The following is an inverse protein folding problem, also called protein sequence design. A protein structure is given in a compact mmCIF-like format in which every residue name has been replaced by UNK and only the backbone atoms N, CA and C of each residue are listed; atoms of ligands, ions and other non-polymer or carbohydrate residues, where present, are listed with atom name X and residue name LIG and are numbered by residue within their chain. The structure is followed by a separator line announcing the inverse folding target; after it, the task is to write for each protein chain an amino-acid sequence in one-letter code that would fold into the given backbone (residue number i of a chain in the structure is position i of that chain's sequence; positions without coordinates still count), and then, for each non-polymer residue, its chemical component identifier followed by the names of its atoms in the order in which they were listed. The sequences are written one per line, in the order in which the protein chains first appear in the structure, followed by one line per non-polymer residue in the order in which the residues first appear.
data_IF_055171579833
#
_entry.id   IF_055171579833
#
_cell.length_a   1.000
_cell.length_b   1.000
_cell.length_c   1.000
_cell.angle_alpha   90.00
_cell.angle_beta   90.00
_cell.angle_gamma   90.00
#
_symmetry.space_group_name_H-M   'P 1'
#
loop_
_entity.id
_entity.type
_entity.pdbx_description
1 polymer ?
#
# COMPACT_ATOMS: atom_id res chain seq x y z
N UNK A 1 -16.96 -20.70 16.56
CA UNK A 1 -18.32 -21.53 15.24
C UNK A 1 -18.13 -23.20 16.04
N UNK A 2 -19.43 -24.05 15.70
CA UNK A 2 -20.13 -25.03 16.52
C UNK A 2 -19.02 -26.17 16.16
N UNK A 3 -17.79 -26.17 16.11
CA UNK A 3 -17.03 -27.81 15.89
C UNK A 3 -17.08 -28.11 14.15
N UNK A 4 -17.51 -26.51 13.64
CA UNK A 4 -16.93 -27.01 11.93
C UNK A 4 -15.70 -26.43 11.29
N UNK A 5 -15.33 -27.48 10.33
CA UNK A 5 -14.00 -26.69 9.89
C UNK A 5 -14.25 -25.66 8.68
N UNK A 6 -14.32 -24.34 8.56
CA UNK A 6 -14.31 -23.32 7.72
C UNK A 6 -12.54 -22.99 6.70
N UNK A 7 -13.01 -23.36 5.72
CA UNK A 7 -11.64 -23.60 4.71
C UNK A 7 -11.68 -21.89 3.46
N UNK A 8 -10.92 -21.48 3.31
CA UNK A 8 -10.87 -20.15 2.85
C UNK A 8 -9.74 -20.65 1.84
N UNK A 9 -9.35 -19.65 0.55
CA UNK A 9 -8.39 -19.60 -0.19
C UNK A 9 -8.46 -18.35 -1.37
N UNK A 10 -7.40 -17.98 -2.22
CA UNK A 10 -7.31 -17.17 -3.25
C UNK A 10 -7.29 -17.32 -4.56
N UNK A 11 -8.13 -17.11 -5.10
CA UNK A 11 -8.54 -17.13 -6.85
C UNK A 11 -7.04 -16.13 -7.26
N UNK A 12 -5.91 -16.73 -7.80
CA UNK A 12 -5.31 -15.85 -8.67
C UNK A 12 -5.15 -15.20 -9.27
N UNK A 13 -5.10 -14.01 -9.68
CA UNK A 13 -4.87 -13.33 -11.51
C UNK A 13 -4.21 -14.10 -12.28
N UNK A 14 -3.36 -15.01 -12.16
CA UNK A 14 -3.10 -15.74 -13.10
C UNK A 14 -4.01 -17.35 -13.38
N UNK A 15 -5.04 -17.45 -12.91
CA UNK A 15 -5.76 -18.42 -13.12
C UNK A 15 -6.85 -17.91 -13.95
N UNK A 16 -7.28 -19.02 -15.11
CA UNK A 16 -8.58 -18.63 -15.71
C UNK A 16 -10.11 -18.65 -14.41
N UNK A 17 -10.84 -17.63 -15.40
CA UNK A 17 -11.95 -17.17 -14.97
C UNK A 17 -12.95 -18.60 -14.94
N UNK A 18 -12.63 -19.86 -15.74
CA UNK A 18 -13.06 -21.14 -15.37
C UNK A 18 -12.79 -21.86 -14.76
N UNK A 19 -11.82 -22.06 -13.75
CA UNK A 19 -11.17 -22.21 -12.39
C UNK A 19 -12.49 -22.70 -11.44
N UNK A 20 -12.68 -23.85 -11.20
CA UNK A 20 -13.27 -24.38 -10.34
C UNK A 20 -12.54 -25.48 -9.36
N UNK A 21 -13.11 -26.11 -7.84
CA UNK A 21 -11.87 -26.32 -6.96
C UNK A 21 -13.19 -27.71 -6.35
N UNK A 22 -11.99 -28.77 -6.16
CA UNK A 22 -12.06 -29.91 -5.26
C UNK A 22 -11.20 -29.70 -3.79
N UNK A 23 -12.24 -29.85 -2.98
CA UNK A 23 -12.04 -30.29 -1.61
C UNK A 23 -11.62 -31.70 -1.29
N UNK A 24 -10.21 -32.02 -0.73
CA UNK A 24 -10.07 -33.28 -0.13
C UNK A 24 -9.93 -33.10 0.98
N UNK A 25 -10.30 -34.17 1.93
CA UNK A 25 -9.71 -34.17 3.57
C UNK A 25 -8.95 -35.57 3.62
N UNK A 26 -8.35 -35.32 4.33
CA UNK A 26 -7.17 -36.29 5.05
C UNK A 26 -7.62 -36.77 6.55
N UNK A 27 -7.62 -37.79 7.03
CA UNK A 27 -7.38 -38.17 8.52
C UNK A 27 -5.90 -38.93 8.93
N UNK A 28 -5.24 -38.73 8.17
CA UNK A 28 -3.72 -39.22 8.75
C UNK A 28 -2.52 -39.03 7.37
N UNK A 29 -1.56 -39.22 7.52
CA UNK A 29 -0.24 -38.90 6.35
C UNK A 29 0.05 -40.00 5.69
N UNK A 30 -1.37 -40.44 5.15
CA UNK A 30 -1.58 -41.17 4.04
C UNK A 30 -1.27 -40.87 2.83
N UNK A 31 -0.12 -41.83 2.02
CA UNK A 31 0.27 -41.61 0.93
C UNK A 31 -0.58 -41.36 -0.27
N UNK A 32 -2.02 -40.76 0.24
CA UNK A 32 -3.54 -40.66 -0.65
C UNK A 32 -3.75 -39.23 -0.69
N UNK A 33 -4.14 -38.41 -0.99
CA UNK A 33 -4.73 -37.31 -0.78
C UNK A 33 -6.00 -37.07 -0.11
N UNK A 34 -6.57 -38.27 0.42
CA UNK A 34 -7.64 -38.18 0.74
C UNK A 34 -8.66 -38.27 0.91
N UNK A 35 -10.25 -37.87 1.13
CA UNK A 35 -11.31 -38.11 0.53
C UNK A 35 -11.97 -36.93 -0.39
N UNK A 36 -12.31 -36.57 -1.83
CA UNK A 36 -13.08 -35.19 -2.05
C UNK A 36 -13.96 -35.37 -1.20
N UNK A 37 -14.55 -34.03 -0.92
CA UNK A 37 -15.82 -34.26 0.35
C UNK A 37 -16.99 -32.96 -0.07
N UNK A 38 -16.36 -32.53 -1.93
CA UNK A 38 -17.67 -31.45 -2.55
C UNK A 38 -18.32 -32.11 -3.59
N UNK A 39 -19.10 -32.29 -4.03
CA UNK A 39 -20.18 -32.90 -4.92
C UNK A 39 -19.47 -32.94 -6.45
N UNK A 40 -19.62 -31.49 -6.35
CA UNK A 40 -19.31 -30.66 -7.81
C UNK A 40 -18.10 -29.80 -7.53
N UNK A 41 -17.62 -29.25 -8.48
CA UNK A 41 -16.48 -28.51 -8.43
C UNK A 41 -16.90 -26.79 -8.13
N UNK A 42 -16.52 -26.16 -6.84
CA UNK A 42 -16.95 -25.03 -6.66
C UNK A 42 -16.57 -23.83 -7.08
N UNK A 43 -17.30 -22.72 -7.40
CA UNK A 43 -17.07 -21.99 -7.96
C UNK A 43 -17.31 -20.77 -7.08
N UNK A 44 -16.37 -21.20 -5.80
CA UNK A 44 -16.06 -19.95 -4.65
C UNK A 44 -14.86 -20.68 -4.34
N UNK A 45 -14.27 -19.55 -3.56
CA UNK A 45 -13.13 -19.47 -3.16
C UNK A 45 -13.28 -19.71 -1.18
N UNK A 46 -14.20 -20.53 -0.65
CA UNK A 46 -14.41 -20.97 0.43
C UNK A 46 -15.33 -22.27 0.46
N UNK A 47 -15.39 -22.91 1.60
CA UNK A 47 -16.21 -23.79 1.94
C UNK A 47 -15.90 -24.29 3.59
N UNK A 48 -17.41 -24.91 3.68
CA UNK A 48 -17.34 -25.30 5.11
C UNK A 48 -17.53 -26.51 5.00
N UNK A 49 -16.62 -27.55 6.16
CA UNK A 49 -16.85 -29.03 6.49
C UNK A 49 -17.97 -28.92 7.50
N UNK A 50 -18.50 -29.58 7.21
CA UNK A 50 -19.23 -30.32 8.70
C UNK A 50 -18.76 -31.16 9.42
N UNK A 51 -17.35 -31.61 8.91
CA UNK A 51 -16.69 -32.59 9.88
C UNK A 51 -16.21 -32.12 10.75
N UNK A 52 -15.94 -32.45 12.48
CA UNK A 52 -15.04 -32.14 12.85
C UNK A 52 -14.21 -32.71 13.21
N UNK A 53 -13.10 -31.72 12.51
CA UNK A 53 -11.58 -32.16 12.24
C UNK A 53 -10.95 -32.30 13.68
N UNK A 54 -9.81 -33.61 13.51
CA UNK A 54 -8.77 -33.72 14.38
C UNK A 54 -7.51 -32.41 14.17
N UNK A 55 -6.47 -32.46 14.94
CA UNK A 55 -5.06 -32.33 15.01
C UNK A 55 -4.39 -33.03 13.58
N UNK A 56 -4.80 -34.11 13.07
CA UNK A 56 -4.21 -34.98 12.11
C UNK A 56 -5.12 -34.37 10.88
N UNK A 57 -6.09 -33.72 10.99
CA UNK A 57 -7.02 -33.65 9.73
C UNK A 57 -6.09 -32.71 8.45
N UNK A 58 -5.60 -32.80 7.49
CA UNK A 58 -5.61 -32.43 6.24
C UNK A 58 -6.53 -32.28 5.30
N UNK A 59 -6.39 -31.00 4.58
CA UNK A 59 -6.72 -30.70 3.57
C UNK A 59 -6.13 -30.17 2.26
N UNK A 60 -7.10 -30.46 1.49
CA UNK A 60 -6.03 -30.36 -0.17
C UNK A 60 -7.37 -29.11 -0.97
N UNK A 61 -6.54 -27.90 -1.44
CA UNK A 61 -7.70 -27.56 -2.60
C UNK A 61 -6.93 -27.92 -4.18
N UNK A 62 -8.15 -28.43 -4.80
CA UNK A 62 -7.33 -29.02 -6.25
C UNK A 62 -7.98 -28.08 -7.08
N UNK A 63 -7.25 -27.36 -8.08
CA UNK A 63 -7.80 -26.18 -9.37
C UNK A 63 -8.65 -27.36 -10.06
N UNK A 64 -9.52 -27.15 -10.60
CA UNK A 64 -10.19 -27.72 -11.72
C UNK A 64 -9.99 -26.98 -13.01
N UNK A 65 -9.61 -27.21 -13.96
CA UNK A 65 -9.58 -26.50 -15.41
C UNK A 65 -10.37 -27.29 -16.65
N UNK A 66 -10.89 -27.12 -17.54
CA UNK A 66 -11.46 -27.51 -18.19
C UNK A 66 -11.87 -29.18 -17.94
N UNK A 67 -12.10 -29.17 -16.55
CA UNK A 67 -13.25 -30.50 -16.49
C UNK A 67 -11.67 -31.43 -15.68
N UNK A 68 -10.50 -30.85 -15.41
CA UNK A 68 -9.33 -31.45 -15.29
C UNK A 68 -8.16 -31.22 -13.87
N UNK A 69 -8.46 -31.84 -13.04
CA UNK A 69 -7.47 -31.61 -11.56
C UNK A 69 -6.23 -31.06 -11.41
N UNK A 70 -5.45 -30.28 -11.22
CA UNK A 70 -4.16 -30.16 -11.20
C UNK A 70 -3.64 -30.62 -10.03
N UNK A 71 -3.40 -31.32 -9.79
CA UNK A 71 -2.72 -31.43 -8.42
C UNK A 71 -1.13 -31.77 -8.25
N UNK A 72 -0.13 -30.72 -9.40
CA UNK A 72 1.07 -30.47 -9.23
C UNK A 72 0.77 -29.67 -8.67
N UNK A 73 0.34 -28.35 -8.49
CA UNK A 73 -0.14 -27.00 -7.78
C UNK A 73 -0.89 -27.39 -6.00
N UNK A 74 -0.78 -28.27 -5.61
CA UNK A 74 -1.08 -28.37 -4.27
C UNK A 74 -0.90 -29.22 -3.62
N UNK A 75 -0.63 -27.95 -2.25
CA UNK A 75 -0.24 -28.29 -0.53
C UNK A 75 -1.01 -29.00 0.18
N UNK A 76 -0.74 -29.36 1.33
CA UNK A 76 -1.77 -29.71 2.47
C UNK A 76 -1.98 -28.51 3.06
N UNK A 77 -3.17 -28.18 3.76
CA UNK A 77 -3.67 -26.70 4.88
C UNK A 77 -3.68 -27.83 5.86
N UNK A 78 -3.42 -28.02 7.00
CA UNK A 78 -3.21 -27.93 8.57
C UNK A 78 -4.31 -27.04 9.08
N UNK A 79 -4.97 -27.41 9.66
CA UNK A 79 -6.32 -27.17 10.86
C UNK A 79 -5.16 -25.73 11.86
N UNK A 80 -5.89 -24.57 11.81
CA UNK A 80 -5.78 -23.88 13.09
C UNK A 80 -6.16 -24.62 14.18
N UNK A 81 -5.51 -24.34 15.01
CA UNK A 81 -6.58 -24.40 16.45
C UNK A 81 -7.62 -23.34 16.75
N UNK A 82 -7.13 -22.41 16.58
CA UNK A 82 -8.26 -21.03 16.34
C UNK A 82 -8.72 -20.64 15.10
N UNK A 83 -9.57 -19.49 14.76
CA UNK A 83 -10.07 -18.92 13.62
C UNK A 83 -9.14 -17.75 13.61
N UNK A 84 -7.85 -17.56 14.33
CA UNK A 84 -6.62 -16.63 14.14
C UNK A 84 -5.27 -17.50 14.45
N UNK A 85 -4.52 -16.71 13.81
CA UNK A 85 -2.84 -17.30 13.97
C UNK A 85 -2.27 -16.84 14.90
N UNK A 86 -1.45 -16.71 16.08
CA UNK A 86 -0.62 -16.09 16.96
C UNK A 86 0.27 -16.03 16.85
N UNK A 87 1.27 -15.14 16.02
CA UNK A 87 2.53 -14.76 15.71
C UNK A 87 3.56 -14.21 16.62
N UNK A 88 3.90 -14.77 17.41
CA UNK A 88 5.24 -14.73 18.72
C UNK A 88 5.94 -13.19 17.81
N UNK A 89 5.83 -12.31 17.89
CA UNK A 89 6.76 -11.11 17.62
C UNK A 89 8.16 -11.02 18.83
N UNK A 90 9.46 -10.39 18.05
CA UNK A 90 10.27 -9.86 18.93
C UNK A 90 10.75 -8.17 18.92
N UNK A 91 9.84 -8.03 19.99
CA UNK A 91 9.50 -6.45 20.17
C UNK A 91 11.23 -6.14 20.64
N UNK A 92 10.90 -5.00 19.62
CA UNK A 92 12.93 -4.44 19.98
C UNK A 92 12.90 -3.41 21.49
N UNK A 93 13.94 -3.32 21.67
CA UNK A 93 14.34 -2.73 23.38
C UNK A 93 14.03 -1.62 23.10
N UNK A 94 13.44 -0.87 24.44
CA UNK A 94 13.65 0.61 24.60
C UNK A 94 14.74 1.51 24.26
N UNK A 95 15.11 2.18 23.82
CA UNK A 95 16.28 3.48 23.63
C UNK A 95 15.81 4.84 24.15
N UNK A 96 16.86 5.73 23.77
CA UNK A 96 16.54 7.46 23.73
C UNK A 96 17.31 8.00 22.99
N UNK A 97 16.60 8.88 22.13
CA UNK A 97 16.87 10.37 21.55
C UNK A 97 16.59 11.50 21.95
N UNK A 98 17.65 12.58 21.61
CA UNK A 98 17.71 13.62 22.65
C UNK A 98 17.51 14.13 23.79
N UNK A 99 17.76 12.93 24.89
CA UNK A 99 17.08 12.64 26.33
C UNK A 99 16.00 12.38 26.44
N UNK A 100 14.82 11.54 25.26
CA UNK A 100 13.61 11.25 25.33
C UNK A 100 13.96 9.78 25.15
N UNK A 101 13.24 8.67 26.51
CA UNK A 101 13.30 7.98 25.90
C UNK A 101 11.82 7.16 25.17
N UNK A 102 12.07 6.40 24.58
CA UNK A 102 11.25 5.97 23.64
C UNK A 102 11.16 3.87 23.59
N UNK A 103 9.76 3.46 23.57
CA UNK A 103 9.55 1.97 23.50
C UNK A 103 8.84 2.16 21.66
N UNK A 104 8.87 0.84 21.60
CA UNK A 104 7.92 0.31 19.94
C UNK A 104 6.85 -0.28 20.05
N UNK A 105 6.14 -0.28 19.12
CA UNK A 105 4.70 -0.71 18.87
C UNK A 105 4.67 -1.41 17.35
N UNK A 106 4.13 -2.34 17.18
CA UNK A 106 3.82 -2.86 16.06
C UNK A 106 3.03 -1.83 14.94
N UNK A 107 3.63 -1.55 13.73
CA UNK A 107 2.55 -0.61 12.96
C UNK A 107 2.00 -1.19 11.78
N UNK A 108 2.46 -0.66 10.89
CA UNK A 108 2.23 -1.67 9.47
C UNK A 108 3.14 -2.35 9.10
N UNK A 109 2.38 -3.69 8.46
CA UNK A 109 2.70 -4.83 8.01
C UNK A 109 2.18 -5.04 6.19
N UNK A 110 3.41 -5.84 5.84
CA UNK A 110 3.63 -6.28 4.19
C UNK A 110 4.08 -7.44 4.30
N UNK A 111 3.51 -8.84 3.66
CA UNK A 111 3.57 -10.12 2.95
C UNK A 111 4.43 -10.21 2.09
N UNK A 112 4.79 -11.39 1.52
CA UNK A 112 5.37 -11.98 0.42
C UNK A 112 6.43 -13.24 1.07
N UNK A 113 6.57 -14.14 0.25
CA UNK A 113 7.29 -14.85 0.03
C UNK A 113 9.09 -15.11 0.10
N UNK A 114 9.25 -14.63 1.19
CA UNK A 114 11.16 -13.92 1.34
C UNK A 114 11.63 -14.94 1.13
N UNK A 115 11.66 -16.57 1.24
CA UNK A 115 12.51 -17.15 0.64
C UNK A 115 12.64 -18.51 -0.23
N UNK A 116 10.99 -18.44 -0.73
CA UNK A 116 10.66 -18.98 -1.87
C UNK A 116 10.23 -20.89 -1.59
N UNK A 117 9.88 -20.17 -0.09
CA UNK A 117 9.51 -21.99 0.24
C UNK A 117 8.10 -21.79 -0.01
N UNK A 118 7.56 -21.10 -0.63
CA UNK A 118 5.67 -20.72 -0.85
C UNK A 118 4.65 -21.09 0.10
N UNK A 119 5.44 -20.31 1.41
CA UNK A 119 5.10 -19.62 2.55
C UNK A 119 5.20 -18.42 2.36
N UNK A 120 3.95 -17.66 2.96
CA UNK A 120 4.78 -16.01 3.26
C UNK A 120 5.21 -16.06 4.83
N UNK A 121 6.25 -14.89 4.50
CA UNK A 121 6.78 -14.25 5.74
C UNK A 121 6.12 -12.95 5.68
N UNK A 122 6.04 -12.06 7.45
CA UNK A 122 5.50 -10.92 7.45
C UNK A 122 6.73 -9.91 7.85
N UNK A 123 6.91 -8.85 6.96
CA UNK A 123 7.57 -7.83 7.22
C UNK A 123 6.95 -6.61 7.67
N UNK A 124 7.41 -6.89 9.32
CA UNK A 124 6.61 -5.37 10.32
C UNK A 124 7.54 -4.15 10.53
N UNK A 125 6.54 -3.05 10.13
CA UNK A 125 7.39 -1.95 10.54
C UNK A 125 7.54 -1.50 12.19
N UNK A 126 8.25 -1.53 13.09
CA UNK A 126 7.67 -1.11 14.56
C UNK A 126 8.18 -0.11 14.57
N UNK A 127 7.22 1.15 15.21
CA UNK A 127 6.77 2.50 15.20
C UNK A 127 7.37 2.58 16.51
N UNK A 128 8.14 3.92 17.06
CA UNK A 128 8.63 4.14 17.95
C UNK A 128 7.36 4.99 18.82
N UNK A 129 7.59 5.13 20.26
CA UNK A 129 6.39 5.42 20.53
C UNK A 129 6.19 6.91 20.57
N UNK A 130 7.51 7.76 19.91
CA UNK A 130 7.66 9.05 19.99
C UNK A 130 7.64 9.41 18.44
N UNK A 131 7.23 8.68 18.25
CA UNK A 131 6.92 8.92 16.46
C UNK A 131 6.16 10.03 16.25
N UNK A 132 6.36 11.09 14.75
CA UNK A 132 5.57 12.26 15.07
C UNK A 132 5.67 12.46 13.46
N UNK A 133 4.44 13.10 13.05
CA UNK A 133 4.20 13.72 11.83
C UNK A 133 4.92 14.53 10.81
N UNK A 134 4.79 14.38 10.05
CA UNK A 134 5.80 15.17 9.11
C UNK A 134 5.29 17.08 9.32
N UNK A 135 3.96 17.17 9.72
CA UNK A 135 3.85 18.41 10.68
C UNK A 135 4.34 18.79 11.58
N UNK A 136 4.99 17.92 12.73
CA UNK A 136 5.39 18.66 14.39
C UNK A 136 6.88 18.36 13.87
N UNK A 137 7.41 19.27 14.93
CA UNK A 137 8.83 19.46 14.91
C UNK A 137 9.09 18.13 16.57
N UNK A 138 10.61 18.04 16.18
CA UNK A 138 11.38 16.94 17.08
C UNK A 138 11.68 16.10 16.92
N UNK A 139 12.35 15.54 17.67
CA UNK A 139 13.12 13.71 17.21
C UNK A 139 12.34 12.74 17.30
N UNK A 140 12.37 11.57 16.84
CA UNK A 140 12.15 10.50 16.70
C UNK A 140 12.74 9.61 17.20
N UNK A 141 12.48 8.59 17.71
CA UNK A 141 13.25 7.17 18.06
C UNK A 141 13.45 6.93 16.45
N UNK A 142 14.11 5.77 16.00
CA UNK A 142 14.95 4.81 14.83
C UNK A 142 13.22 4.03 14.44
N UNK A 143 12.85 4.51 13.15
CA UNK A 143 12.33 3.11 12.62
C UNK A 143 12.85 1.69 12.79
N UNK A 144 12.08 0.70 12.68
CA UNK A 144 12.61 -0.71 12.56
C UNK A 144 11.99 -1.65 11.54
N UNK A 145 12.21 -2.28 10.63
CA UNK A 145 11.79 -3.43 10.02
C UNK A 145 12.13 -4.50 10.51
N UNK A 146 11.09 -5.42 10.91
CA UNK A 146 11.55 -6.82 10.50
C UNK A 146 11.16 -7.80 9.83
N UNK A 147 11.62 -9.00 9.43
CA UNK A 147 10.68 -10.21 8.58
C UNK A 147 10.77 -11.44 9.72
N UNK A 148 9.89 -11.65 9.73
CA UNK A 148 9.13 -13.18 10.91
C UNK A 148 8.30 -13.84 9.65
N UNK A 149 8.79 -15.53 10.07
CA UNK A 149 8.06 -16.67 9.75
C UNK A 149 6.58 -16.47 10.16
N UNK A 150 6.11 -17.50 9.91
CA UNK A 150 4.68 -17.41 10.78
C UNK A 150 4.90 -18.19 11.78
N UNK A 151 5.90 -19.19 12.37
CA UNK A 151 6.17 -19.13 13.57
C UNK A 151 6.66 -18.43 14.72
N UNK A 152 6.99 -17.16 13.74
CA UNK A 152 7.70 -16.19 15.03
C UNK A 152 8.96 -15.92 15.03
N UNK A 153 10.00 -17.12 14.26
CA UNK A 153 11.09 -17.09 13.73
C UNK A 153 11.80 -15.73 13.06
N UNK A 154 12.41 -14.67 13.72
CA UNK A 154 12.98 -13.58 13.04
C UNK A 154 13.83 -13.66 12.12
N UNK A 155 13.64 -13.43 10.98
CA UNK A 155 15.13 -13.79 9.61
C UNK A 155 15.63 -12.49 9.73
N UNK A 156 15.44 -11.39 9.78
CA UNK A 156 16.29 -10.13 9.90
C UNK A 156 15.61 -8.85 10.54
N UNK A 157 16.58 -7.67 10.49
CA UNK A 157 16.25 -6.92 10.94
C UNK A 157 16.75 -5.88 10.81
N UNK A 158 16.49 -4.63 9.81
CA UNK A 158 16.81 -3.32 9.24
C UNK A 158 16.26 -2.86 10.24
N UNK A 159 17.37 -1.75 10.43
CA UNK A 159 17.14 -0.23 11.34
C UNK A 159 17.50 0.75 10.14
N UNK A 160 16.54 1.74 10.39
CA UNK A 160 16.34 2.70 9.17
C UNK A 160 17.51 3.73 9.65
N UNK A 161 17.64 3.79 10.73
CA UNK A 161 18.57 4.78 11.47
C UNK A 161 18.31 6.17 11.75
N UNK A 162 19.37 7.43 12.12
CA UNK A 162 18.70 8.57 12.66
C UNK A 162 18.20 9.29 11.72
N UNK A 163 18.68 8.89 10.27
CA UNK A 163 18.38 10.01 9.15
C UNK A 163 17.09 9.85 8.67
N UNK A 164 16.10 8.85 8.94
CA UNK A 164 14.83 8.15 8.83
C UNK A 164 13.94 8.66 9.61
N UNK A 165 12.74 9.87 9.29
CA UNK A 165 11.96 9.79 10.41
C UNK A 165 11.31 8.73 10.38
N UNK A 166 10.59 8.75 11.67
CA UNK A 166 9.42 7.72 12.50
C UNK A 166 7.98 8.54 12.17
N UNK A 167 7.00 8.01 11.27
CA UNK A 167 5.71 8.78 11.36
C UNK A 167 4.81 8.45 9.94
N UNK A 168 3.89 8.74 10.35
CA UNK A 168 2.83 7.99 9.54
C UNK A 168 3.12 8.23 7.88
N UNK A 169 3.67 8.88 7.47
CA UNK A 169 4.28 9.17 5.95
C UNK A 169 6.01 9.21 5.92
N UNK A 170 6.47 8.46 6.73
CA UNK A 170 8.23 9.09 6.50
C UNK A 170 8.41 7.40 5.80
N UNK A 171 7.99 6.22 6.53
CA UNK A 171 8.80 4.73 5.78
C UNK A 171 7.92 4.49 5.38
N UNK A 172 7.87 4.63 3.67
CA UNK A 172 6.47 3.13 3.20
C UNK A 172 7.66 2.38 2.96
N UNK A 173 7.78 0.92 2.62
CA UNK A 173 7.96 0.11 2.22
C UNK A 173 6.54 -0.82 1.75
N UNK A 174 7.46 -1.61 0.24
CA UNK A 174 7.11 -2.42 -0.21
C UNK A 174 7.42 -3.67 -0.48
N UNK A 175 7.06 -5.04 -0.18
CA UNK A 175 7.27 -5.95 -0.66
C UNK A 175 6.40 -7.18 -1.65
N UNK A 176 7.97 -7.19 -2.74
CA UNK A 176 6.98 -7.77 -3.85
C UNK A 176 7.97 -8.58 -3.88
N UNK A 177 8.21 -9.73 -5.06
CA UNK A 177 9.28 -10.66 -6.00
C UNK A 177 9.39 -9.40 -7.15
N UNK A 178 10.26 -8.54 -7.64
CA UNK A 178 10.28 -7.77 -8.14
C UNK A 178 11.39 -8.06 -9.59
N UNK A 179 12.22 -8.89 -9.42
CA UNK A 179 12.59 -10.01 -10.50
C UNK A 179 12.44 -10.69 -11.06
N UNK A 180 11.35 -11.36 -10.36
CA UNK A 180 10.30 -12.59 -10.72
C UNK A 180 10.84 -13.45 -10.77
N UNK A 181 11.79 -13.86 -9.75
CA UNK A 181 12.63 -15.39 -9.27
C UNK A 181 11.47 -16.06 -8.28
N UNK A 182 10.70 -15.73 -7.54
CA UNK A 182 10.04 -16.39 -6.79
C UNK A 182 10.14 -16.01 -5.34
N UNK A 183 11.11 -15.10 -5.45
CA UNK A 183 11.35 -14.50 -3.94
C UNK A 183 11.25 -13.08 -3.84
N UNK A 184 10.37 -12.62 -2.63
CA UNK A 184 10.30 -10.95 -2.64
C UNK A 184 11.31 -10.19 -2.05
N UNK A 185 11.49 -9.38 -2.56
CA UNK A 185 12.48 -8.24 -1.71
C UNK A 185 11.35 -7.36 -1.05
N UNK A 186 12.43 -6.47 -0.12
CA UNK A 186 11.99 -5.15 0.29
C UNK A 186 13.02 -3.91 -0.28
N UNK A 187 11.30 -3.05 -1.09
CA UNK A 187 12.37 -1.62 -1.41
C UNK A 187 11.21 -0.57 -0.44
N UNK A 188 12.54 0.25 -0.27
CA UNK A 188 11.67 1.67 0.59
C UNK A 188 13.23 2.32 0.62
N UNK A 189 12.66 3.72 1.42
CA UNK A 189 13.93 4.59 1.31
C UNK A 189 14.23 4.48 2.47
N UNK A 190 15.98 4.70 2.09
CA UNK A 190 16.73 4.62 3.41
C UNK A 190 17.98 6.25 3.08
N UNK A 191 18.73 6.40 4.45
CA UNK A 191 19.46 6.84 4.30
C UNK A 191 20.73 6.88 5.15
N UNK A 192 21.54 8.03 4.95
CA UNK A 192 23.31 7.53 6.00
C UNK A 192 22.63 7.42 7.39
N UNK A 193 23.28 5.86 7.47
CA UNK A 193 23.24 5.71 8.79
C UNK A 193 22.48 4.07 8.90
N UNK A 194 21.68 3.94 8.03
CA UNK A 194 20.87 2.80 8.03
C UNK A 194 21.16 1.64 8.11
N UNK A 195 20.66 0.63 9.01
CA UNK A 195 22.11 -0.73 8.78
C UNK A 195 20.83 -2.07 8.04
N UNK A 196 21.02 -2.29 7.17
CA UNK A 196 20.80 -3.49 6.74
C UNK A 196 20.60 -5.05 7.43
N UNK A 197 19.74 -5.83 6.99
CA UNK A 197 20.01 -6.96 7.95
C UNK A 197 20.97 -7.83 8.13
N UNK A 198 21.62 -7.90 7.20
CA UNK A 198 23.02 -8.53 7.31
C UNK A 198 24.13 -7.67 8.14
N UNK A 199 24.07 -6.22 8.96
CA UNK A 199 24.54 -5.60 9.43
C UNK A 199 25.32 -4.39 8.93
N UNK A 200 25.45 -5.04 7.55
CA UNK A 200 26.14 -3.40 6.74
C UNK A 200 25.38 -2.32 6.88
N UNK A 201 26.22 -1.53 6.50
CA UNK A 201 25.79 0.15 6.77
C UNK A 201 25.73 1.00 5.78
N UNK A 202 24.27 1.53 5.02
CA UNK A 202 23.88 2.65 3.63
C UNK A 202 24.88 3.73 4.04
N UNK A 203 25.69 4.26 3.25
CA UNK A 203 26.38 5.95 3.28
C UNK A 203 27.00 5.64 4.31
N UNK A 204 27.28 7.25 4.88
CA UNK A 204 27.94 7.34 5.95
C UNK A 204 27.33 6.73 7.77
N UNK A 205 27.73 5.76 8.44
CA UNK A 205 27.06 5.49 10.10
C UNK A 205 27.63 6.45 11.24
N UNK A 206 28.27 7.94 10.38
CA UNK A 206 28.54 8.70 11.05
C UNK A 206 27.88 10.21 11.09
N UNK A 207 27.03 10.14 10.47
CA UNK A 207 25.88 10.92 9.80
C UNK A 207 24.96 11.33 10.93
N UNK A 208 24.22 12.38 11.30
CA UNK A 208 22.85 12.52 11.83
C UNK A 208 22.77 14.12 11.14
N UNK A 209 21.83 14.52 10.55
CA UNK A 209 21.19 15.35 9.79
C UNK A 209 20.34 15.93 10.69
N UNK A 210 19.54 15.28 10.91
CA UNK A 210 18.55 15.57 11.78
C UNK A 210 18.90 16.63 13.10
N UNK A 211 19.40 16.16 13.26
CA UNK A 211 20.56 17.62 14.85
C UNK A 211 20.57 18.49 14.21
N UNK A 212 20.49 19.08 12.75
CA UNK A 212 20.62 20.46 12.19
C UNK A 212 19.05 20.89 12.09
N UNK A 213 18.32 19.99 11.54
CA UNK A 213 16.88 20.68 11.53
C UNK A 213 15.56 19.61 12.25
N UNK A 214 16.37 20.35 13.67
CA UNK A 214 15.00 19.72 14.60
C UNK A 214 14.55 18.39 14.64
N UNK A 215 15.12 17.25 14.14
CA UNK A 215 14.40 16.11 14.29
C UNK A 215 14.03 15.52 12.55
N UNK A 216 14.59 16.46 11.53
CA UNK A 216 14.24 15.70 10.08
C UNK A 216 15.55 16.00 9.54
N UNK A 217 16.10 15.43 8.96
CA UNK A 217 16.63 14.95 7.90
C UNK A 217 16.12 15.74 6.31
N UNK A 218 16.33 17.33 6.46
CA UNK A 218 16.49 18.20 5.46
C UNK A 218 17.54 18.54 4.30
N UNK A 219 18.75 18.29 4.94
CA UNK A 219 20.16 18.44 4.38
C UNK A 219 20.70 17.64 3.84
N UNK A 220 20.62 16.26 4.03
CA UNK A 220 21.58 14.95 3.49
C UNK A 220 20.92 14.00 2.93
N UNK A 221 21.56 13.21 1.86
CA UNK A 221 21.33 12.34 1.09
C UNK A 221 20.36 11.59 1.58
N UNK A 222 19.27 10.70 0.39
CA UNK A 222 18.12 9.81 0.82
C UNK A 222 18.52 9.01 0.31
N UNK A 223 18.03 8.00 0.14
CA UNK A 223 18.32 6.34 -1.76
C UNK A 223 16.62 5.98 -1.26
N UNK A 224 17.20 5.39 -2.30
CA UNK A 224 16.29 4.32 -2.42
C UNK A 224 16.84 2.42 -2.39
N UNK A 225 16.36 1.88 -1.26
CA UNK A 225 17.26 0.49 -1.38
C UNK A 225 16.19 -0.37 -1.50
N UNK A 226 16.80 -1.15 -2.27
CA UNK A 226 16.10 -2.77 -2.06
C UNK A 226 16.81 -3.73 -1.42
N UNK A 227 16.16 -4.49 -0.74
CA UNK A 227 16.72 -5.62 0.32
C UNK A 227 16.36 -7.05 -0.55
N UNK A 228 17.08 -8.24 -0.31
CA UNK A 228 16.52 -9.64 -0.35
C UNK A 228 15.32 -9.70 0.70
N UNK A 229 14.63 -10.33 0.48
CA UNK A 229 13.48 -11.23 0.85
C UNK A 229 14.09 -12.17 2.66
N UNK A 230 15.23 -13.03 2.06
CA UNK A 230 16.04 -13.89 3.18
C UNK A 230 16.34 -13.51 4.45
N UNK A 231 17.36 -12.14 4.28
CA UNK A 231 18.18 -12.22 4.46
C UNK A 231 18.15 -10.55 5.23
N UNK A 232 17.44 -9.59 4.24
CA UNK A 232 17.63 -7.82 4.50
C UNK A 232 18.74 -7.87 4.03
N UNK A 233 20.04 -8.25 3.33
CA UNK A 233 21.20 -7.45 2.66
C UNK A 233 20.71 -6.98 1.65
N UNK A 234 21.70 -5.78 1.16
CA UNK A 234 21.67 -4.94 -0.01
C UNK A 234 21.74 -5.82 -1.56
N UNK A 235 20.63 -5.86 -2.39
CA UNK A 235 20.93 -5.91 -3.47
C UNK A 235 21.15 -4.43 -4.53
N UNK A 236 20.82 -3.71 -4.16
CA UNK A 236 21.26 -2.25 -4.77
C UNK A 236 20.63 -1.16 -4.39
N UNK A 237 21.38 -0.06 -4.58
CA UNK A 237 21.28 1.53 -3.50
C UNK A 237 21.32 2.57 -4.60
N UNK A 238 20.44 3.55 -4.84
CA UNK A 238 20.09 4.57 -5.70
C UNK A 238 19.71 6.04 -5.14
N UNK A 239 20.28 7.20 -5.80
CA UNK A 239 19.83 8.29 -4.90
C UNK A 239 18.40 8.45 -5.20
N UNK A 240 17.79 8.52 -4.04
CA UNK A 240 16.42 9.01 -3.74
C UNK A 240 16.10 10.18 -5.05
N UNK A 241 14.86 9.85 -5.86
CA UNK A 241 14.28 10.91 -6.86
C UNK A 241 13.30 10.94 -6.44
N UNK A 242 12.93 12.85 -6.46
CA UNK A 242 14.19 13.47 -6.32
C UNK A 242 14.78 14.02 -4.95
N UNK A 243 15.84 14.16 -4.78
CA UNK A 243 16.49 14.77 -3.54
C UNK A 243 15.92 15.92 -3.12
N UNK A 244 15.42 16.51 -1.75
CA UNK A 244 14.92 17.82 -1.52
C UNK A 244 15.04 19.15 -2.06
N UNK A 245 16.54 19.39 -2.26
CA UNK A 245 17.30 19.77 -2.97
C UNK A 245 17.83 19.26 -4.33
N UNK A 246 18.03 19.92 -5.30
CA UNK A 246 18.71 20.38 -6.50
C UNK A 246 18.75 21.20 -7.86
N UNK A 247 18.65 20.29 -8.68
CA UNK A 247 18.40 20.78 -10.21
C UNK A 247 17.74 19.91 -11.19
N UNK A 248 17.27 20.44 -12.50
CA UNK A 248 16.70 19.63 -13.44
C UNK A 248 18.02 19.54 -14.51
N UNK A 249 17.64 18.74 -15.43
CA UNK A 249 18.66 18.63 -16.40
C UNK A 249 18.91 19.80 -17.37
N UNK A 250 17.61 20.92 -16.89
CA UNK A 250 18.02 22.40 -18.02
C UNK A 250 18.77 23.04 -16.74
N UNK A 251 19.15 22.93 -15.76
CA UNK A 251 19.77 24.08 -14.61
C UNK A 251 18.71 24.33 -13.77
N UNK A 252 17.36 24.21 -14.02
CA UNK A 252 16.44 25.06 -13.12
C UNK A 252 16.87 24.29 -11.50
N UNK A 253 16.91 25.17 -10.55
CA UNK A 253 17.34 24.72 -9.11
C UNK A 253 16.09 24.27 -8.32
N UNK A 254 15.87 23.72 -7.64
CA UNK A 254 14.74 23.52 -6.29
C UNK A 254 15.13 23.32 -5.13
N UNK A 255 14.55 23.95 -4.00
CA UNK A 255 15.16 23.69 -2.97
C UNK A 255 13.85 23.62 -1.71
N UNK A 256 14.03 23.27 -0.57
CA UNK A 256 13.02 22.86 0.15
C UNK A 256 12.01 23.83 -0.23
N UNK A 257 11.86 25.13 -0.26
CA UNK A 257 10.38 26.18 -0.29
C UNK A 257 9.87 25.38 -2.03
N UNK A 258 10.50 24.72 -2.75
CA UNK A 258 9.82 24.55 -4.00
C UNK A 258 9.05 23.16 -3.79
N UNK A 259 8.88 22.74 -2.38
CA UNK A 259 7.68 21.79 -1.98
C UNK A 259 6.66 22.40 -1.53
N UNK A 260 6.54 24.05 -1.33
CA UNK A 260 5.40 24.77 -0.10
C UNK A 260 5.78 25.37 0.98
N UNK A 261 6.62 24.10 1.45
CA UNK A 261 7.21 25.11 2.90
C UNK A 261 8.39 24.80 2.79
N UNK A 262 9.49 25.48 4.14
CA UNK A 262 10.47 25.23 4.60
C UNK A 262 10.80 24.57 5.73
N UNK A 263 9.35 23.87 6.62
CA UNK A 263 9.55 23.31 7.60
C UNK A 263 9.94 21.70 7.45
N UNK A 264 9.71 21.25 6.22
CA UNK A 264 9.38 19.89 5.83
C UNK A 264 8.51 19.09 6.09
N UNK A 265 7.36 19.97 6.27
CA UNK A 265 5.79 19.17 5.95
C UNK A 265 5.67 18.64 4.81
N UNK A 266 5.75 19.59 3.47
CA UNK A 266 5.04 19.19 2.07
C UNK A 266 6.26 18.38 1.72
N UNK A 267 7.65 18.36 1.96
CA UNK A 267 8.73 17.95 1.28
C UNK A 267 8.93 16.19 1.92
N UNK A 268 8.57 16.15 3.00
CA UNK A 268 8.16 14.76 3.91
C UNK A 268 7.35 13.85 3.44
N UNK A 269 6.47 14.02 2.83
CA UNK A 269 5.43 13.10 2.21
C UNK A 269 5.49 12.25 1.33
N UNK A 270 5.66 11.36 1.52
CA UNK A 270 6.07 9.87 0.17
C UNK A 270 4.78 8.62 0.36
N UNK A 271 4.70 8.36 -0.55
CA UNK A 271 3.69 7.26 -0.79
C UNK A 271 4.75 5.84 -1.44
N UNK A 272 4.35 4.41 -1.58
CA UNK A 272 4.60 4.07 -2.90
C UNK A 272 3.97 2.88 -3.30
N UNK A 273 4.12 2.11 -3.85
CA UNK A 273 3.22 0.97 -4.80
C UNK A 273 3.98 0.36 -5.59
N UNK A 274 3.14 -0.68 -6.14
CA UNK A 274 3.37 -2.00 -7.12
C UNK A 274 3.02 -2.25 -8.02
N UNK A 275 3.58 -1.85 -9.45
CA UNK A 275 2.41 -1.89 -10.72
C UNK A 275 2.92 -2.41 -12.20
N UNK A 276 2.43 -3.01 -12.51
CA UNK A 276 3.08 -3.85 -13.98
C UNK A 276 2.66 -2.67 -15.37
N UNK A 277 3.48 -1.47 -14.99
CA UNK A 277 3.68 -0.71 -16.10
C UNK A 277 3.94 -1.15 -17.39
N UNK A 278 4.22 -2.32 -17.58
CA UNK A 278 4.83 -2.49 -19.01
C UNK A 278 3.80 -4.27 -19.09
N UNK A 279 2.97 -4.14 -17.90
CA UNK A 279 1.63 -5.93 -18.21
C UNK A 279 2.76 -6.70 -17.96
N UNK A 280 3.76 -6.99 -17.74
CA UNK A 280 4.63 -8.29 -17.66
C UNK A 280 5.42 -8.38 -16.18
N UNK A 281 6.13 -7.47 -15.71
CA UNK A 281 6.87 -7.16 -14.77
C UNK A 281 6.48 -6.27 -13.55
N UNK A 282 6.59 -6.50 -12.41
CA UNK A 282 6.11 -5.19 -11.02
C UNK A 282 7.24 -4.85 -11.98
N UNK A 283 7.06 -3.18 -11.57
CA UNK A 283 7.75 -1.64 -11.27
C UNK A 283 7.05 -1.63 -9.49
N UNK A 284 8.52 -0.77 -9.10
CA UNK A 284 8.19 -0.41 -7.88
C UNK A 284 8.05 1.67 -8.24
N UNK A 285 6.97 2.06 -7.59
CA UNK A 285 6.62 3.52 -7.84
C UNK A 285 6.97 3.71 -6.87
N UNK A 286 7.78 5.36 -6.19
CA UNK A 286 7.59 5.73 -5.22
C UNK A 286 7.36 7.11 -4.99
N UNK A 287 6.29 7.86 -4.99
CA UNK A 287 6.23 8.96 -4.77
C UNK A 287 6.51 10.05 -3.62
N UNK A 288 6.99 11.82 -4.19
CA UNK A 288 6.95 12.18 -2.76
C UNK A 288 5.81 13.96 -3.32
N UNK A 289 5.39 14.06 -2.29
CA UNK A 289 4.50 15.39 -1.83
C UNK A 289 3.26 15.19 -2.63
N UNK A 290 2.21 15.77 -1.90
CA UNK A 290 0.78 15.55 -2.49
C UNK A 290 -0.01 17.58 -2.49
N UNK A 291 0.95 18.02 -1.67
CA UNK A 291 -0.53 19.41 -1.02
C UNK A 291 0.54 20.42 -1.75
N UNK A 292 -0.32 21.38 -1.97
CA UNK A 292 -0.17 22.32 -2.21
C UNK A 292 0.96 23.43 -1.04
N UNK A 293 0.92 24.63 -1.65
CA UNK A 293 1.77 25.14 0.02
C UNK A 293 0.75 25.75 0.67
N UNK A 294 0.96 26.12 1.44
CA UNK A 294 -0.19 26.92 2.98
C UNK A 294 -0.70 27.64 2.14
N UNK A 295 -2.00 27.95 2.64
CA UNK A 295 -2.90 28.95 2.27
C UNK A 295 -2.18 30.34 1.96
N UNK A 296 -2.37 31.00 0.77
CA UNK A 296 -1.55 32.13 0.81
C UNK A 296 -0.44 32.47 0.64
N UNK A 297 0.12 30.85 0.24
CA UNK A 297 1.90 30.56 0.06
C UNK A 297 1.52 30.15 -1.78
N UNK A 298 2.51 30.71 -2.34
CA UNK A 298 3.19 29.64 -3.99
C UNK A 298 3.69 28.52 -3.90
N UNK A 299 3.93 27.67 -4.41
CA UNK A 299 4.50 26.10 -4.10
C UNK A 299 3.68 24.98 -4.03
N UNK A 300 4.65 23.67 -4.03
CA UNK A 300 4.02 22.34 -3.97
C UNK A 300 4.25 21.56 -5.01
N UNK A 301 4.66 20.86 -5.08
CA UNK A 301 5.17 19.72 -6.03
C UNK A 301 5.18 18.16 -5.64
N UNK A 302 4.49 17.55 -6.64
CA UNK A 302 4.22 16.05 -6.74
C UNK A 302 5.46 15.55 -7.63
N UNK A 303 5.80 14.63 -7.32
CA UNK A 303 6.86 13.56 -8.19
C UNK A 303 6.81 12.37 -7.70
N UNK A 304 6.67 11.65 -9.19
CA UNK A 304 6.89 9.74 -9.01
C UNK A 304 7.77 9.51 -9.62
N UNK A 305 8.27 8.68 -8.97
CA UNK A 305 9.76 8.15 -9.71
C UNK A 305 9.46 6.06 -9.87
N UNK A 306 9.46 5.99 -11.47
CA UNK A 306 9.29 4.32 -11.07
C UNK A 306 10.67 3.66 -11.47
N UNK A 307 10.68 2.25 -10.65
CA UNK A 307 11.92 1.85 -11.23
C UNK A 307 11.83 -0.07 -11.15
N UNK A 308 12.51 -0.75 -12.22
CA UNK A 308 12.50 -1.91 -12.05
C UNK A 308 13.41 -2.75 -11.28
N UNK A 309 13.49 -3.72 -11.25
CA UNK A 309 14.96 -4.50 -10.18
C UNK A 309 15.13 -5.64 -11.68
N UNK A 310 16.40 -5.38 -12.14
CA UNK A 310 17.10 -5.90 -13.53
C UNK A 310 18.36 -6.61 -13.25
N UNK A 311 18.40 -7.72 -12.82
CA UNK A 311 19.64 -8.37 -13.13
C UNK A 311 20.74 -7.58 -11.52
N UNK A 312 20.05 -8.13 -10.73
CA UNK A 312 19.65 -7.25 -9.10
C UNK A 312 20.44 -5.62 -9.59
N UNK A 313 20.06 -4.74 -10.32
CA UNK A 313 20.07 -3.70 -10.34
C UNK A 313 18.57 -2.78 -10.38
N UNK A 314 18.39 -1.60 -9.56
CA UNK A 314 17.65 -0.32 -9.95
C UNK A 314 17.35 0.38 -10.82
N UNK A 315 16.90 0.24 -12.13
CA UNK A 315 16.76 0.75 -13.58
C UNK A 315 15.63 1.50 -13.20
N UNK A 316 16.17 2.98 -13.36
CA UNK A 316 14.60 4.07 -13.66
C UNK A 316 14.23 3.77 -14.79
N UNK A 317 12.97 3.35 -14.75
CA UNK A 317 11.35 3.42 -15.52
C UNK A 317 11.38 4.90 -16.49
N UNK A 318 10.68 5.84 -15.88
CA UNK A 318 10.51 6.91 -15.91
C UNK A 318 9.99 7.94 -14.75
N UNK A 319 9.84 9.25 -14.97
CA UNK A 319 9.69 10.35 -13.91
C UNK A 319 8.59 11.25 -14.00
N UNK A 320 7.35 11.06 -13.25
CA UNK A 320 6.67 12.82 -13.36
C UNK A 320 7.27 13.65 -12.56
N UNK A 321 7.21 14.91 -12.72
CA UNK A 321 7.34 16.14 -11.94
C UNK A 321 6.23 16.95 -12.47
N UNK A 322 5.37 17.73 -11.46
CA UNK A 322 4.90 18.88 -11.78
C UNK A 322 5.75 19.78 -12.64
N UNK A 323 6.63 20.26 -11.74
CA UNK A 323 7.33 21.02 -12.86
C UNK A 323 7.77 21.20 -13.75
N UNK A 324 7.46 20.10 -14.64
CA UNK A 324 8.03 19.68 -15.72
C UNK A 324 6.49 20.13 -16.74
N UNK A 325 5.55 20.33 -16.29
CA UNK A 325 4.05 20.79 -16.84
C UNK A 325 3.35 22.23 -16.38
N UNK A 326 4.56 22.87 -15.72
CA UNK A 326 4.36 24.49 -15.64
C UNK A 326 3.37 24.61 -14.15
N UNK A 327 3.66 23.23 -12.94
CA UNK A 327 3.07 23.05 -12.28
C UNK A 327 1.30 22.85 -11.79
N UNK A 328 0.95 22.71 -13.27
CA UNK A 328 -0.67 22.72 -13.54
C UNK A 328 -1.29 21.53 -12.82
N UNK A 329 -0.58 20.32 -11.94
CA UNK A 329 -0.81 19.34 -11.25
C UNK A 329 -0.49 19.46 -9.83
N UNK A 330 0.23 20.70 -9.01
CA UNK A 330 0.10 21.17 -7.99
C UNK A 330 -1.15 20.77 -7.35
N UNK A 331 -0.67 20.23 -6.08
CA UNK A 331 -1.87 19.63 -4.86
C UNK A 331 -2.74 18.92 -5.53
N UNK A 332 -2.73 18.14 -6.49
CA UNK A 332 -3.87 17.31 -6.99
C UNK A 332 -3.36 15.50 -6.44
N UNK A 333 -2.51 15.95 -6.01
CA UNK A 333 -2.12 13.96 -4.91
C UNK A 333 -2.96 14.03 -3.56
N UNK A 334 -3.20 12.59 -3.29
CA UNK A 334 -3.96 12.05 -2.02
C UNK A 334 -3.07 11.70 -1.06
N UNK A 335 -3.57 11.34 0.12
CA UNK A 335 -2.80 10.27 1.33
C UNK A 335 -2.53 8.91 0.92
N UNK A 336 -3.67 8.57 -0.15
CA UNK A 336 -3.70 7.18 -1.06
C UNK A 336 -3.27 7.17 -2.63
N UNK A 337 -2.83 6.34 -2.93
CA UNK A 337 -2.56 5.88 -4.20
C UNK A 337 -3.03 4.49 -4.64
N UNK A 338 -3.94 4.73 -5.64
CA UNK A 338 -4.05 3.18 -6.25
C UNK A 338 -3.42 3.27 -7.40
N UNK A 339 -3.41 1.75 -7.71
CA UNK A 339 -3.15 1.13 -9.38
C UNK A 339 -3.54 0.10 -10.10
N UNK A 340 -3.96 0.34 -11.14
CA UNK A 340 -5.13 -0.37 -11.95
C UNK A 340 -5.01 -0.09 -13.61
N UNK A 341 -5.40 -0.86 -14.03
CA UNK A 341 -5.26 -0.93 -15.56
C UNK A 341 -6.64 -0.53 -15.74
N UNK A 342 -6.79 0.62 -15.84
CA UNK A 342 -8.02 1.84 -16.14
C UNK A 342 -8.13 1.99 -18.16
N UNK A 343 -7.33 1.49 -18.06
CA UNK A 343 -8.20 1.75 -19.91
C UNK A 343 -8.06 0.11 -20.56
N UNK A 344 -7.70 -0.69 -19.75
CA UNK A 344 -8.01 -2.27 -20.41
C UNK A 344 -6.51 -2.32 -21.66
N UNK A 345 -5.29 -2.04 -21.56
CA UNK A 345 -4.29 -2.08 -22.39
C UNK A 345 -3.33 -3.16 -21.92
N UNK A 346 -3.76 -3.79 -20.76
CA UNK A 346 -3.00 -4.47 -19.95
C UNK A 346 -2.02 -4.41 -19.29
N UNK A 347 -1.69 -2.71 -18.89
CA UNK A 347 -1.08 -2.04 -18.25
C UNK A 347 -0.98 -1.48 -16.95
N UNK A 348 -0.52 -1.08 -16.25
CA UNK A 348 -1.97 -0.52 -15.00
C UNK A 348 -0.80 0.98 -15.02
N UNK A 349 -2.34 2.20 -14.73
CA UNK A 349 -2.31 3.44 -14.39
C UNK A 349 -1.97 3.51 -12.95
N UNK A 350 -1.43 4.81 -12.34
CA UNK A 350 -1.53 5.36 -11.19
C UNK A 350 -2.26 6.11 -11.07
N UNK A 351 -3.29 5.90 -10.25
CA UNK A 351 -4.67 7.13 -9.39
C UNK A 351 -4.08 7.74 -8.42
N UNK A 352 -4.01 9.19 -8.17
CA UNK A 352 -3.29 9.55 -7.36
C UNK A 352 -3.71 10.63 -7.21
N UNK A 353 -5.17 10.66 -5.82
CA UNK A 353 -5.95 11.58 -6.25
C UNK A 353 -6.72 12.06 -7.02
N UNK A 354 -6.88 13.69 -7.12
CA UNK A 354 -7.39 13.99 -8.40
C UNK A 354 -6.69 14.11 -9.93
N UNK A 355 -5.62 13.13 -9.65
CA UNK A 355 -4.79 13.08 -11.05
C UNK A 355 -4.61 11.52 -11.59
N UNK A 356 -5.25 11.50 -12.50
CA UNK A 356 -4.34 9.74 -12.98
C UNK A 356 -2.99 10.25 -14.05
N UNK A 357 -2.18 9.35 -13.87
CA UNK A 357 -0.93 9.20 -14.23
C UNK A 357 -0.89 7.53 -15.43
N UNK A 358 -0.88 7.87 -16.85
CA UNK A 358 -0.08 6.48 -17.58
C UNK A 358 0.57 5.93 -17.29
N UNK A 359 0.75 4.55 -17.71
CA UNK A 359 2.14 3.87 -17.51
C UNK A 359 3.10 4.23 -18.10
N UNK A 360 3.37 5.00 -19.37
CA UNK A 360 4.56 5.67 -19.68
C UNK A 360 5.12 7.24 -19.13
N UNK A 361 4.47 7.44 -17.75
CA UNK A 361 4.72 8.48 -16.86
C UNK A 361 4.04 9.47 -17.04
N UNK A 362 2.76 9.87 -18.09
CA UNK A 362 2.16 11.24 -19.09
C UNK A 362 0.87 10.99 -18.09
N UNK A 363 0.65 12.95 -17.41
CA UNK A 363 -0.76 12.74 -16.77
C UNK A 363 -1.75 12.22 -18.33
N UNK A 364 -2.81 11.62 -17.62
CA UNK A 364 -4.29 11.57 -18.59
C UNK A 364 -4.95 12.38 -18.27
N UNK A 365 -5.35 12.42 -16.88
CA UNK A 365 -5.93 13.70 -16.91
C UNK A 365 -5.59 14.31 -15.13
N UNK A 366 -6.04 15.91 -15.00
CA UNK A 366 -6.60 16.46 -13.71
C UNK A 366 -8.04 16.82 -13.62
N UNK A 367 -8.93 16.08 -12.24
CA UNK A 367 -9.97 16.91 -12.27
C UNK A 367 -10.13 18.14 -11.42
N UNK A 368 -9.33 18.70 -11.01
CA UNK A 368 -8.60 19.78 -10.55
C UNK A 368 -9.53 20.22 -9.49
N UNK A 369 -10.08 19.36 -8.75
CA UNK A 369 -10.80 19.12 -7.39
C UNK A 369 -9.71 19.63 -6.33
N UNK A 370 -8.12 19.08 -6.21
CA UNK A 370 -7.27 19.43 -5.27
C UNK A 370 -7.23 18.11 -4.51
N UNK A 371 -6.89 18.04 -3.34
CA UNK A 371 -5.95 17.29 -2.23
C UNK A 371 -6.88 16.74 -1.61
N UNK A 372 -6.99 15.73 -1.32
CA UNK A 372 -7.68 14.49 -0.36
C UNK A 372 -7.33 13.42 0.23
N UNK A 373 -7.71 12.58 1.35
CA UNK A 373 -7.15 11.85 2.23
C UNK A 373 -7.23 10.19 1.71
N UNK A 374 -8.58 10.31 1.34
CA UNK A 374 -8.95 8.97 0.72
C UNK A 374 -10.03 8.19 -0.75
N UNK A 375 -9.04 7.79 -0.96
CA UNK A 375 -9.64 7.07 -3.07
C UNK A 375 -9.56 5.62 -2.80
N UNK A 376 -10.46 5.34 -3.28
CA UNK A 376 -10.43 3.87 -3.67
C UNK A 376 -10.96 3.54 -5.49
N UNK A 377 -10.45 2.51 -5.85
CA UNK A 377 -10.59 2.49 -7.65
C UNK A 377 -11.48 0.98 -7.51
N UNK A 378 -12.31 0.82 -8.24
CA UNK A 378 -12.79 -0.66 -8.67
C UNK A 378 -13.69 -0.30 -9.45
N UNK A 379 -14.61 -1.47 -9.89
CA UNK A 379 -16.09 -1.87 -10.56
C UNK A 379 -16.91 -1.14 -9.66
N UNK A 380 -16.79 0.60 -9.54
CA UNK A 380 -18.04 0.53 -8.12
C UNK A 380 -19.63 0.62 -9.12
N UNK A 381 -19.54 0.68 -10.07
CA UNK A 381 -20.78 0.80 -11.18
C UNK A 381 -21.04 -0.38 -11.82
N UNK A 382 -21.58 -1.38 -11.16
CA UNK A 382 -21.39 -2.19 -12.73
C UNK A 382 -22.52 -2.20 -13.96
N UNK A 383 -23.55 -1.65 -13.85
CA UNK A 383 -24.27 -1.09 -14.98
C UNK A 383 -23.07 -0.27 -16.33
N UNK A 384 -22.14 -0.06 -15.68
CA UNK A 384 -21.13 0.89 -16.71
C UNK A 384 -19.88 -0.10 -17.01
N UNK A 385 -19.42 -0.03 -18.57
CA UNK A 385 -18.28 -0.80 -18.39
C UNK A 385 -16.84 0.22 -18.07
N UNK A 386 -15.95 -0.17 -17.17
CA UNK A 386 -14.86 0.43 -16.48
C UNK A 386 -14.91 0.09 -15.08
N UNK A 387 -13.96 1.17 -14.89
CA UNK A 387 -13.57 0.93 -13.08
C UNK A 387 -13.86 2.68 -12.93
N UNK A 388 -14.18 2.67 -11.94
CA UNK A 388 -14.85 4.09 -11.32
C UNK A 388 -13.53 4.37 -9.89
N UNK A 389 -13.61 5.22 -9.54
CA UNK A 389 -13.10 5.58 -8.51
C UNK A 389 -14.10 7.17 -7.69
N UNK A 390 -14.02 6.36 -6.22
CA UNK A 390 -14.58 7.48 -5.38
C UNK A 390 -13.26 7.96 -4.43
N UNK A 391 -13.47 9.43 -5.01
CA UNK A 391 -12.43 10.16 -3.90
C UNK A 391 -13.47 11.19 -2.66
N UNK A 392 -12.02 11.56 -1.81
CA UNK A 392 -12.83 12.19 -0.80
C UNK A 392 -12.00 13.60 -0.70
N UNK A 393 -12.40 15.35 -0.74
CA UNK A 393 -11.71 16.38 -0.93
C UNK A 393 -11.62 16.87 0.29
N UNK A 394 -10.48 17.58 0.73
CA UNK A 394 -10.07 18.49 1.80
C UNK A 394 -10.06 19.71 2.00
N UNK A 395 -9.94 20.09 0.45
CA UNK A 395 -10.51 21.58 -0.07
C UNK A 395 -11.35 22.21 -0.09
N UNK A 396 -11.46 22.90 0.75
CA UNK A 396 -13.14 23.37 1.35
C UNK A 396 -13.42 24.76 -0.08
N UNK A 397 -12.74 25.25 -0.94
CA UNK A 397 -12.80 25.72 -2.54
C UNK A 397 -13.07 24.47 -3.31
N UNK A 398 -12.99 23.11 -3.07
CA UNK A 398 -13.42 22.11 -4.32
C UNK A 398 -14.84 22.25 -4.55
N UNK A 399 -15.21 21.95 -5.69
CA UNK A 399 -16.12 22.16 -5.68
C UNK A 399 -17.17 20.64 -5.51
N UNK A 400 -16.82 20.03 -5.19
CA UNK A 400 -17.30 18.73 -4.30
C UNK A 400 -16.42 18.21 -3.16
N UNK A 401 -17.25 17.97 -2.48
CA UNK A 401 -16.82 17.27 -0.78
C UNK A 401 -16.38 16.02 -0.94
N UNK A 402 -16.95 15.01 -1.89
CA UNK A 402 -16.31 13.48 -2.56
C UNK A 402 -17.21 13.37 -3.75
N UNK A 403 -16.38 12.54 -4.82
CA UNK A 403 -16.91 12.88 -5.63
C UNK A 403 -16.53 11.08 -6.67
N UNK A 404 -17.42 10.35 -7.43
CA UNK A 404 -17.34 9.19 -8.06
C UNK A 404 -17.33 9.50 -9.23
N UNK A 405 -15.80 8.95 -10.23
CA UNK A 405 -15.74 9.31 -11.20
C UNK A 405 -15.22 8.35 -12.33
N UNK A 406 -15.17 8.34 -13.35
CA UNK A 406 -14.74 7.67 -14.49
C UNK A 406 -13.35 7.51 -14.56
N UNK A 407 -12.60 6.43 -14.10
CA UNK A 407 -11.26 6.18 -13.61
C UNK A 407 -10.61 6.85 -14.76
N UNK A 408 -10.96 5.85 -16.20
CA UNK A 408 -9.87 6.60 -17.28
C UNK A 408 -9.94 7.63 -17.74
N UNK A 409 -11.45 8.18 -17.55
CA UNK A 409 -11.45 9.70 -18.51
C UNK A 409 -11.37 10.97 -17.42
N UNK A 410 -11.60 10.71 -16.47
CA UNK A 410 -11.67 11.64 -14.99
C UNK A 410 -13.01 12.13 -15.06
N UNK A 411 -13.88 11.56 -15.78
CA UNK A 411 -15.58 12.27 -15.94
C UNK A 411 -16.16 12.33 -14.47
N UNK A 412 -16.59 13.55 -14.36
CA UNK A 412 -17.29 13.34 -12.70
C UNK A 412 -18.83 12.77 -13.18
N UNK A 413 -19.20 11.54 -12.57
CA UNK A 413 -20.09 10.60 -12.70
C UNK A 413 -21.07 11.46 -11.75
N UNK A 414 -20.69 11.04 -9.87
CA UNK A 414 -21.34 11.95 -8.76
C UNK A 414 -20.79 12.53 -8.11
N UNK A 415 -20.81 13.59 -7.77
CA UNK A 415 -20.35 14.98 -7.26
C UNK A 415 -21.48 15.20 -6.03
N UNK A 416 -20.86 14.96 -4.43
CA UNK A 416 -21.42 15.38 -3.32
C UNK A 416 -21.32 16.70 -3.23
N UNK A 417 -22.11 17.43 -2.41
CA UNK A 417 -22.46 19.31 -2.33
C UNK A 417 -20.85 19.57 -1.56
N UNK A 418 -20.19 20.70 -1.20
CA UNK A 418 -19.36 21.03 -0.57
C UNK A 418 -19.96 21.49 0.86
N UNK A 419 -19.31 20.41 1.67
CA UNK A 419 -19.79 20.25 3.15
C UNK A 419 -19.05 22.02 3.61
N UNK A 420 -17.91 22.40 3.44
CA UNK A 420 -17.63 23.57 3.76
C UNK A 420 -16.45 22.97 5.06
N UNK A 421 -15.98 22.01 5.47
CA UNK A 421 -15.15 21.47 5.89
C UNK A 421 -14.47 20.07 5.20
N UNK A 422 -12.94 20.06 6.21
CA UNK A 422 -11.91 19.00 5.83
C UNK A 422 -13.09 17.60 6.09
N UNK A 423 -13.26 16.77 4.43
CA UNK A 423 -13.88 15.87 4.35
C UNK A 423 -13.20 14.52 3.40
N UNK A 424 -11.63 14.31 4.77
CA UNK A 424 -10.93 13.65 3.90
C UNK A 424 -10.94 12.34 4.65
N UNK A 425 -11.58 11.63 5.30
CA UNK A 425 -11.94 10.40 5.47
C UNK A 425 -13.24 9.77 4.83
N UNK A 426 -13.25 8.77 4.00
CA UNK A 426 -14.24 8.25 3.17
C UNK A 426 -13.55 6.92 3.18
N UNK A 427 -14.56 5.53 2.45
CA UNK A 427 -14.40 4.83 1.93
C UNK A 427 -15.63 4.34 0.79
N UNK A 428 -15.93 3.21 0.22
CA UNK A 428 -16.21 2.78 -0.85
C UNK A 428 -16.41 1.29 -0.82
N UNK A 429 -17.23 0.41 -0.45
CA UNK A 429 -18.09 -0.68 -1.00
C UNK A 429 -19.44 -1.14 -0.80
N UNK A 430 -19.60 -2.18 -1.83
CA UNK A 430 -20.98 -3.03 -1.34
C UNK A 430 -21.65 -3.28 -0.30
N UNK A 431 -22.66 -2.81 0.16
CA UNK A 431 -22.95 -2.69 1.68
C UNK A 431 -23.99 -3.19 2.15
N UNK A 432 -25.22 -2.81 0.87
CA UNK A 432 -26.53 -2.14 0.87
C UNK A 432 -27.25 -3.27 -0.41
N UNK A 433 -27.46 -4.18 -0.39
CA UNK A 433 -28.42 -4.81 -1.22
C UNK A 433 -29.67 -4.52 -2.20
N UNK A 434 -29.97 -3.08 -1.79
CA UNK A 434 -30.76 -2.53 -2.61
C UNK A 434 -30.77 -2.10 -3.35
N UNK A 435 -29.27 -1.72 -3.22
CA UNK A 435 -28.66 -0.47 -4.76
C UNK A 435 -27.51 -1.57 -5.33
N UNK A 436 -27.79 -1.27 -6.59
CA UNK A 436 -26.44 -2.17 -7.28
C UNK A 436 -25.40 -1.46 -7.26
N UNK A 437 -23.92 -2.34 -7.28
CA UNK A 437 -22.76 -1.46 -7.01
C UNK A 437 -22.24 -1.02 -5.56
N UNK A 438 -21.16 -0.15 -5.54
CA UNK A 438 -20.89 -0.08 -4.08
C UNK A 438 -21.30 1.51 -3.98
N UNK A 439 -21.37 1.75 -2.21
CA UNK A 439 -21.92 2.61 -2.26
C UNK A 439 -20.81 3.39 -1.16
N UNK A 440 -20.72 4.98 -1.74
CA UNK A 440 -19.79 5.91 -0.86
C UNK A 440 -19.75 6.46 0.41
N UNK A 441 -19.07 6.59 1.30
CA UNK A 441 -19.62 7.59 2.16
C UNK A 441 -18.41 8.13 3.28
N UNK A 442 -18.41 9.44 3.33
CA UNK A 442 -17.25 9.93 3.72
C UNK A 442 -17.81 10.68 5.16
N UNK A 443 -16.63 11.83 5.53
CA UNK A 443 -17.19 12.42 6.46
C UNK A 443 -18.12 13.35 6.63
N UNK A 444 -18.48 13.30 5.99
CA UNK A 444 -19.53 14.27 5.11
C UNK A 444 -21.08 13.58 5.97
N UNK A 445 -21.04 12.44 6.25
CA UNK A 445 -22.25 11.57 6.87
C UNK A 445 -22.98 11.48 5.72
N UNK A 446 -22.68 11.17 4.46
CA UNK A 446 -23.60 10.85 3.79
C UNK A 446 -23.67 9.17 3.10
N UNK A 447 -24.45 8.20 2.68
CA UNK A 447 -23.74 7.20 2.28
C UNK A 447 -24.76 7.68 0.59
N UNK A 448 -24.02 7.66 -0.21
CA UNK A 448 -24.17 7.34 -2.02
C UNK A 448 -24.39 6.25 -2.34
N UNK A 449 -25.42 5.70 -3.16
CA UNK A 449 -25.07 4.62 -3.94
C UNK A 449 -24.13 5.33 -5.42
N UNK A 450 -23.74 3.92 -6.08
CA UNK A 450 -23.56 4.24 -7.10
C UNK A 450 -23.77 5.03 -8.27
N UNK A 451 -25.02 5.28 -7.99
CA UNK A 451 -26.18 5.97 -9.24
C UNK A 451 -26.24 7.59 -8.88
N UNK A 452 -25.72 7.75 -7.34
CA UNK A 452 -25.74 9.18 -7.34
C UNK A 452 -26.92 9.16 -6.00
N UNK A 453 -27.42 7.79 -5.63
CA UNK A 453 -28.81 7.90 -4.74
C UNK A 453 -28.83 8.04 -3.47
N UNK A 454 -28.60 9.18 -2.78
CA UNK A 454 -28.52 9.08 -1.33
C UNK A 454 -29.14 7.78 -0.34
N UNK A 455 -28.57 7.05 0.18
CA UNK A 455 -29.26 5.75 1.03
C UNK A 455 -29.45 6.33 2.36
N UNK A 456 -29.00 6.81 2.81
CA UNK A 456 -29.01 7.34 4.21
C UNK A 456 -27.83 9.12 4.31
N UNK A 457 -28.66 9.67 5.35
CA UNK A 457 -28.14 10.38 5.98
C UNK A 457 -27.62 10.94 7.00
N UNK A 458 -26.64 10.37 7.51
CA UNK A 458 -26.23 10.69 8.68
C UNK A 458 -26.64 12.33 9.53
N UNK A 459 -27.47 11.84 10.95
CA UNK A 459 -27.68 13.42 11.16
C UNK A 459 -26.94 12.77 12.70
N UNK A 460 -26.30 13.47 12.69
CA UNK A 460 -25.19 13.48 14.38
C UNK A 460 -26.44 12.83 15.74
N UNK A 461 -27.94 12.93 15.51
CA UNK A 461 -27.94 12.26 16.52
C UNK A 461 -28.65 10.29 16.90
N UNK A 462 -27.37 9.85 15.96
CA UNK A 462 -27.18 8.16 16.35
C UNK A 462 -27.32 7.63 18.37
N UNK A 463 -27.31 8.81 19.25
CA UNK A 463 -27.51 8.70 20.28
C UNK A 463 -28.78 8.04 20.82
N UNK A 464 -29.90 8.32 20.02
CA UNK A 464 -30.69 8.19 20.35
C UNK A 464 -31.94 6.66 20.00
N UNK A 465 -31.31 5.88 19.41
CA UNK A 465 -31.77 4.95 18.87
C UNK A 465 -30.97 3.52 19.83
N UNK A 466 -31.26 3.57 20.79
CA UNK A 466 -31.08 2.51 22.19
C UNK A 466 -32.43 1.78 22.11
N UNK A 467 -32.58 1.08 21.14
CA UNK A 467 -33.97 0.29 21.39
C UNK A 467 -33.23 -1.39 21.49
#
# INVERSE_FOLDING_TARGET
MDGYTYISWRWLGTESADTRYNIYRSLTEMSSYGQKINNEPLNATNFTDLFIASDDTQYFIVPVVNGEEQWDKVGAVQLWDNNYMDIPIQKPENNKVNGEEYSYTPGDASVGDLDGDGEYEIVLKWDPSNAKDAAQAGFTGECILDAYKLDGTRLWRINMGPNIRAGAHDTQFMVYDYDCDGKAEVACRTADGTIAGDGSVIGDANKNYAVVSNGKNLTGPLYLTVFKGEDGSVIDTVDYDPQITGKTASGQKWDISSWGDTFGNRSERYLAAVAYLDGTRPSMVFARGYYTGPEGETGGRTVIATYDLVDGKLVKKWRFDTMDYNNQYIGQGNHSMSVADVDYDGCDELIYGSLAINNDGKPMYSTGLGHGDAQHVGDLDPSRPGLEVYSCHEDTNSKYSYEMRDARTGEILVGGEQMGGDNGRGTSDDIDPRYPGCEGWSAAGILTAADGTVCLLYTSDAADDSL
#
